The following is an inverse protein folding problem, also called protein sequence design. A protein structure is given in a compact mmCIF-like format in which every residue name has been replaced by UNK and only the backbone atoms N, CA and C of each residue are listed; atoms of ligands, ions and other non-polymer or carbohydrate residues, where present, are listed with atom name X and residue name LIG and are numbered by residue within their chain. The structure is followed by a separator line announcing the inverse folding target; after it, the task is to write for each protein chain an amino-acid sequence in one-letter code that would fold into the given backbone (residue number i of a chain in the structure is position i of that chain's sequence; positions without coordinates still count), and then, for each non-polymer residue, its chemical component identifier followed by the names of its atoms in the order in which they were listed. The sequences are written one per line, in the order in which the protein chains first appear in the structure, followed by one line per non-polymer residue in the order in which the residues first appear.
data_IF_858664557291
#
_entry.id   IF_858664557291
#
_cell.length_a   1.000
_cell.length_b   1.000
_cell.length_c   1.000
_cell.angle_alpha   90.00
_cell.angle_beta   90.00
_cell.angle_gamma   90.00
#
_symmetry.space_group_name_H-M   'P 1'
#
loop_
_entity.id
_entity.type
_entity.pdbx_description
1 polymer ?
#
# COMPACT_ATOMS: atom_id res chain seq x y z
N UNK A 1 -4.55 4.93 17.24
CA UNK A 1 -2.85 4.61 17.41
C UNK A 1 -2.25 4.10 16.11
N UNK A 2 -1.36 3.95 15.33
CA UNK A 2 -1.25 2.97 13.91
C UNK A 2 -0.25 1.67 14.84
N UNK A 3 0.46 2.20 16.05
CA UNK A 3 1.30 0.74 17.10
C UNK A 3 0.27 -0.05 16.81
N UNK A 4 -0.99 0.06 16.36
CA UNK A 4 -2.31 -1.38 16.52
C UNK A 4 -2.21 -2.01 15.39
N UNK A 5 -1.52 -1.41 13.91
CA UNK A 5 -1.40 -2.26 13.03
C UNK A 5 -0.27 -2.43 13.01
N UNK A 6 0.42 -4.28 12.76
CA UNK A 6 1.46 -4.59 12.83
C UNK A 6 1.72 -4.02 11.00
N UNK A 7 2.09 -3.27 10.26
CA UNK A 7 2.82 -4.08 9.15
C UNK A 7 2.73 -5.04 8.42
N UNK A 8 3.97 -5.55 9.08
CA UNK A 8 4.61 -7.25 9.00
C UNK A 8 3.31 -8.37 8.68
N UNK A 9 2.21 -8.36 9.14
CA UNK A 9 1.49 -8.63 8.71
C UNK A 9 0.57 -8.77 7.18
N UNK A 10 0.77 -7.68 6.36
CA UNK A 10 0.71 -6.78 5.34
C UNK A 10 1.74 -7.26 4.40
N UNK A 11 2.95 -7.55 4.74
CA UNK A 11 4.10 -7.43 3.33
C UNK A 11 3.89 -8.52 3.16
N UNK A 12 4.23 -8.83 1.80
CA UNK A 12 3.85 -9.93 0.67
C UNK A 12 5.28 -10.33 0.02
N UNK A 13 5.43 -11.39 -0.56
CA UNK A 13 6.76 -12.02 -1.19
C UNK A 13 6.06 -12.41 -2.16
N UNK A 14 6.98 -12.93 -3.12
CA UNK A 14 7.05 -13.25 -4.74
C UNK A 14 5.85 -14.29 -4.73
N UNK A 15 5.98 -15.38 -3.69
CA UNK A 15 4.76 -16.23 -3.34
C UNK A 15 3.49 -15.92 -3.31
N UNK A 16 2.98 -14.65 -3.30
CA UNK A 16 1.01 -14.15 -2.85
C UNK A 16 1.47 -13.20 -3.73
N UNK A 17 2.19 -12.53 -4.86
CA UNK A 17 1.75 -11.51 -5.44
C UNK A 17 1.21 -12.35 -6.97
N UNK A 18 1.66 -13.24 -7.02
CA UNK A 18 0.89 -14.19 -8.16
C UNK A 18 2.45 -14.61 -8.94
N UNK A 19 1.93 -14.57 -10.60
CA UNK A 19 2.76 -14.34 -11.63
C UNK A 19 2.62 -13.47 -12.25
N UNK A 20 3.73 -12.82 -12.51
CA UNK A 20 4.41 -11.61 -12.94
C UNK A 20 5.43 -11.87 -14.30
N UNK A 21 5.46 -13.51 -14.97
CA UNK A 21 6.32 -12.67 -15.81
C UNK A 21 7.76 -13.19 -15.68
N UNK A 22 8.24 -13.64 -14.43
CA UNK A 22 9.57 -13.23 -13.64
C UNK A 22 10.11 -12.21 -13.20
N UNK A 23 9.08 -11.38 -12.71
CA UNK A 23 9.51 -9.91 -12.05
C UNK A 23 8.55 -9.75 -10.53
N UNK A 24 7.75 -11.18 -10.27
CA UNK A 24 7.28 -11.47 -8.73
C UNK A 24 8.29 -10.77 -7.60
N UNK A 25 9.58 -10.85 -7.75
CA UNK A 25 10.27 -10.07 -6.71
C UNK A 25 10.15 -8.51 -6.83
N UNK A 26 10.45 -8.35 -7.81
CA UNK A 26 10.13 -6.83 -8.22
C UNK A 26 8.86 -6.20 -7.33
N UNK A 27 7.41 -7.17 -8.12
CA UNK A 27 6.67 -6.35 -7.63
C UNK A 27 6.01 -6.52 -6.16
N UNK A 28 6.94 -7.61 -5.05
CA UNK A 28 6.87 -7.79 -4.04
C UNK A 28 7.47 -6.83 -3.36
N UNK A 29 8.55 -6.21 -3.67
CA UNK A 29 9.52 -5.06 -3.32
C UNK A 29 8.81 -3.82 -3.67
N UNK A 30 7.88 -3.27 -4.45
CA UNK A 30 6.91 -2.69 -4.40
C UNK A 30 5.91 -1.98 -4.18
N UNK A 31 5.30 -3.35 -3.67
CA UNK A 31 3.58 -3.00 -2.79
C UNK A 31 4.31 -3.11 -1.39
N UNK A 32 6.03 -3.67 -0.45
CA UNK A 32 5.88 -3.40 0.22
C UNK A 32 6.19 -2.28 0.62
N UNK A 33 7.25 -1.69 -0.66
CA UNK A 33 7.48 -0.20 -0.27
C UNK A 33 6.25 0.91 0.01
N UNK A 34 4.85 0.10 -1.40
CA UNK A 34 3.76 1.00 -0.99
C UNK A 34 3.34 1.34 1.03
N UNK A 35 3.33 -0.24 1.44
CA UNK A 35 2.72 -0.26 2.63
C UNK A 35 3.57 0.39 3.97
N UNK A 36 5.59 0.24 3.56
CA UNK A 36 6.49 1.03 4.37
C UNK A 36 6.12 2.67 4.70
N UNK A 37 5.69 3.20 3.20
CA UNK A 37 5.75 4.57 2.88
C UNK A 37 4.33 4.66 3.59
N UNK A 38 2.90 4.47 3.53
CA UNK A 38 2.16 5.03 3.74
C UNK A 38 2.24 4.82 5.37
N UNK A 39 2.73 3.63 6.08
CA UNK A 39 2.67 3.96 7.37
C UNK A 39 3.72 4.53 7.91
N UNK A 40 4.70 4.85 7.36
CA UNK A 40 5.77 5.85 8.34
C UNK A 40 4.55 7.80 7.95
N UNK A 41 4.05 7.15 6.48
CA UNK A 41 3.54 8.98 6.71
C UNK A 41 2.37 9.27 7.57
N UNK A 42 1.69 8.53 7.43
CA UNK A 42 0.52 7.97 8.48
C UNK A 42 0.61 8.53 9.78
N UNK A 43 -0.52 9.37 10.45
CA UNK A 43 -0.36 10.15 11.89
C UNK A 43 -0.11 9.07 13.08
N UNK A 44 0.53 9.20 14.28
CA UNK A 44 0.63 8.22 15.21
C UNK A 44 -0.65 8.10 15.44
N UNK A 45 -1.41 8.95 15.46
CA UNK A 45 -3.06 8.58 16.02
C UNK A 45 -4.25 8.12 15.30
N UNK A 46 -4.12 7.77 14.36
CA UNK A 46 -4.70 7.37 13.01
C UNK A 46 -5.40 6.04 13.57
N UNK A 47 -6.75 5.93 13.17
CA UNK A 47 -7.39 5.16 13.90
C UNK A 47 -7.01 3.88 12.49
N UNK A 48 -7.06 2.54 13.43
CA UNK A 48 -5.77 1.09 13.06
C UNK A 48 -6.96 0.56 11.81
N UNK A 49 -8.34 1.10 11.93
CA UNK A 49 -9.39 0.33 10.56
C UNK A 49 -9.03 1.39 9.84
N UNK A 50 -8.84 2.63 10.27
CA UNK A 50 -8.58 3.49 8.40
C UNK A 50 -7.07 2.78 8.00
N UNK A 51 -6.14 2.86 8.69
CA UNK A 51 -4.99 2.57 7.97
C UNK A 51 -4.92 1.06 7.67
N UNK A 52 -5.75 0.04 8.29
CA UNK A 52 -5.66 -1.21 7.39
C UNK A 52 -6.45 -0.92 6.18
N UNK A 53 -7.59 -0.25 5.91
CA UNK A 53 -8.41 0.17 4.74
C UNK A 53 -7.55 0.83 3.63
N UNK A 54 -6.25 1.80 4.35
CA UNK A 54 -6.13 2.49 3.26
C UNK A 54 -4.52 1.43 2.74
N UNK A 55 -3.87 0.56 3.37
CA UNK A 55 -3.26 -1.01 3.39
C UNK A 55 -3.81 -1.91 2.06
N UNK A 56 -5.01 -2.04 2.37
CA UNK A 56 -5.90 -2.99 1.63
C UNK A 56 -5.81 -2.33 -0.02
N UNK A 57 -7.02 -1.07 0.12
CA UNK A 57 -6.68 -0.05 -1.23
C UNK A 57 -5.58 -0.25 -1.98
N UNK A 58 -4.44 -0.25 -1.40
CA UNK A 58 -2.92 -0.26 -2.09
C UNK A 58 -2.96 -1.45 -3.00
N UNK A 59 -3.15 -2.43 -2.51
CA UNK A 59 -2.95 -3.86 -2.81
C UNK A 59 -4.01 -3.85 -3.90
N UNK A 60 -5.46 -4.24 -3.92
CA UNK A 60 -6.47 -3.52 -4.61
C UNK A 60 -6.44 -2.46 -5.78
N UNK A 61 -5.22 -1.95 -5.55
CA UNK A 61 -5.00 -0.43 -6.67
C UNK A 61 -4.46 -1.15 -7.65
N UNK A 62 -3.16 -2.09 -6.85
CA UNK A 62 -1.79 -2.02 -7.89
C UNK A 62 -1.52 -3.73 -7.92
N UNK A 63 -2.05 -4.51 -7.52
CA UNK A 63 -2.27 -5.53 -7.77
C UNK A 63 -3.18 -6.01 -9.16
N UNK A 64 -1.72 -6.12 -10.47
CA UNK A 64 -2.42 -6.45 -11.65
C UNK A 64 -2.08 -5.72 -12.34
N UNK A 65 -1.43 -4.52 -11.89
CA UNK A 65 -1.43 -3.22 -12.79
C UNK A 65 -0.09 -3.06 -13.54
N UNK A 66 -0.16 -3.57 -14.72
CA UNK A 66 1.42 -4.25 -15.74
C UNK A 66 2.70 -2.57 -15.58
N UNK A 67 2.13 -1.54 -15.17
CA UNK A 67 3.26 -0.08 -14.59
C UNK A 67 3.68 -0.43 -13.24
N UNK A 68 3.23 -0.97 -12.47
CA UNK A 68 3.62 -1.91 -11.01
C UNK A 68 5.40 -1.62 -10.97
N UNK A 69 5.70 -2.48 -11.56
CA UNK A 69 7.60 -2.51 -12.02
C UNK A 69 8.11 -1.78 -11.85
N UNK A 70 7.56 -0.88 -13.23
CA UNK A 70 8.30 0.47 -13.82
C UNK A 70 7.87 1.49 -12.95
N UNK A 71 7.32 1.64 -11.70
CA UNK A 71 7.35 2.33 -10.56
C UNK A 71 8.52 3.04 -10.19
N UNK A 72 8.86 3.99 -9.78
CA UNK A 72 9.58 4.73 -9.45
C UNK A 72 9.67 5.10 -7.36
N UNK A 73 10.41 5.43 -6.52
CA UNK A 73 10.11 5.93 -5.49
C UNK A 73 9.65 6.82 -5.19
N UNK A 74 9.81 7.97 -5.99
CA UNK A 74 9.08 9.17 -5.92
C UNK A 74 7.71 9.26 -6.56
N UNK A 75 7.24 8.09 -7.29
CA UNK A 75 6.00 7.95 -7.71
C UNK A 75 5.03 7.19 -6.61
N UNK A 76 5.89 6.17 -5.78
CA UNK A 76 5.02 5.67 -5.04
C UNK A 76 4.85 6.62 -3.77
N UNK A 77 6.01 7.18 -3.35
CA UNK A 77 5.84 8.37 -2.65
C UNK A 77 4.55 9.73 -2.60
N UNK A 78 4.40 10.26 -3.82
CA UNK A 78 3.36 11.02 -4.43
C UNK A 78 2.04 10.10 -4.19
N UNK A 79 1.60 8.97 -5.07
CA UNK A 79 0.31 8.48 -4.28
C UNK A 79 0.41 8.02 -3.31
N UNK A 80 1.01 7.75 -2.22
CA UNK A 80 1.03 7.72 -0.81
C UNK A 80 0.15 8.52 0.14
N UNK A 81 0.95 9.77 -0.77
CA UNK A 81 0.70 11.22 -0.07
C UNK A 81 -0.92 12.07 -0.59
N UNK A 82 -1.34 11.01 -1.85
CA UNK A 82 -2.47 11.71 -2.17
C UNK A 82 -2.88 10.80 -1.87
N UNK A 83 -3.20 9.58 -1.78
CA UNK A 83 -4.02 8.38 -0.90
C UNK A 83 -4.70 9.24 0.38
N UNK A 84 -3.14 9.60 1.39
CA UNK A 84 -3.58 9.88 2.78
C UNK A 84 -4.01 11.36 3.09
N UNK A 85 -3.75 12.02 2.58
CA UNK A 85 -4.53 13.55 2.15
C UNK A 85 -6.08 13.48 1.61
N UNK A 86 -6.51 12.67 0.86
CA UNK A 86 -7.46 12.14 0.32
C UNK A 86 -7.98 10.62 1.00
N UNK A 87 -8.04 10.48 2.01
CA UNK A 87 -8.31 9.21 2.43
C UNK A 87 -9.84 9.24 2.86
N UNK A 88 -10.51 10.54 3.59
CA UNK A 88 -11.65 10.65 3.73
C UNK A 88 -12.59 9.85 2.60
N UNK A 89 -12.35 10.58 1.65
CA UNK A 89 -13.40 10.31 0.39
C UNK A 89 -12.89 8.69 -0.31
N UNK A 90 -12.12 7.93 -0.09
CA UNK A 90 -12.37 6.79 -0.27
C UNK A 90 -12.49 5.68 1.17
N UNK A 91 -12.45 6.09 2.33
CA UNK A 91 -13.18 5.50 3.14
C UNK A 91 -14.91 5.80 3.33
N UNK A 92 -15.01 7.22 2.43
CA UNK A 92 -16.66 6.92 2.85
C UNK A 92 -17.21 6.47 1.31
N UNK A 93 -16.65 6.12 0.44
CA UNK A 93 -16.92 4.95 -0.61
C UNK A 93 -16.99 3.32 -0.26
N UNK A 94 -16.78 3.23 0.75
CA UNK A 94 -16.82 2.03 1.24
C UNK A 94 -17.89 1.60 2.62
N UNK A 95 -18.73 3.16 2.73
CA UNK A 95 -19.74 2.57 3.50
C UNK A 95 -20.98 2.83 3.28
#
# INVERSE_FOLDING_TARGET
MKEFVVIHDFLVSEAVVGDWEGDEECVAEKINEFYHTIYQMAEDDIDPEELTQLLDLVWETWIGEDSLPELEFDDIYDWCRHLLENREQYLEQQN
#
